data_IF_896711038649
#
_entry.id   IF_896711038649
#
_cell.length_a   1.000
_cell.length_b   1.000
_cell.length_c   1.000
_cell.angle_alpha   90.00
_cell.angle_beta   90.00
_cell.angle_gamma   90.00
#
_symmetry.space_group_name_H-M   'P 1'
#
loop_
_entity.id
_entity.type
_entity.pdbx_description
1 polymer ?
#
# COMPACT_ATOMS: atom_id res chain seq x y z
N UNK A 1 -18.53 -21.46 -25.74
CA UNK A 1 -18.98 -20.47 -26.25
C UNK A 1 -18.29 -20.02 -27.66
N UNK A 2 -18.82 -19.74 -28.28
CA UNK A 2 -18.23 -19.16 -29.99
C UNK A 2 -17.88 -18.39 -29.73
N UNK A 3 -16.49 -18.00 -30.27
CA UNK A 3 -15.86 -16.71 -30.46
C UNK A 3 -14.93 -16.57 -32.13
N UNK A 4 -15.60 -15.85 -33.09
CA UNK A 4 -14.85 -15.95 -34.40
C UNK A 4 -14.79 -14.72 -34.72
N UNK A 5 -13.82 -14.21 -35.74
CA UNK A 5 -13.29 -13.10 -35.94
C UNK A 5 -12.32 -12.76 -35.10
N UNK A 6 -12.13 -11.17 -35.47
CA UNK A 6 -11.65 -9.86 -34.81
C UNK A 6 -11.73 -10.22 -33.24
N UNK A 7 -13.15 -11.23 -32.91
CA UNK A 7 -13.66 -11.19 -31.21
C UNK A 7 -12.65 -12.24 -30.66
N UNK A 8 -12.11 -12.75 -31.49
CA UNK A 8 -11.11 -13.81 -30.79
C UNK A 8 -9.80 -13.30 -29.74
N UNK A 9 -9.22 -12.08 -30.21
CA UNK A 9 -8.58 -11.47 -29.83
C UNK A 9 -9.49 -10.60 -28.35
N UNK A 10 -10.69 -10.41 -27.95
CA UNK A 10 -10.99 -9.95 -27.20
C UNK A 10 -11.22 -11.23 -25.70
N UNK A 11 -11.55 -11.97 -25.95
CA UNK A 11 -11.82 -13.19 -24.74
C UNK A 11 -10.33 -14.19 -25.06
N UNK A 12 -9.53 -13.38 -25.38
CA UNK A 12 -8.13 -14.17 -25.42
C UNK A 12 -7.69 -13.43 -23.81
N UNK A 13 -7.26 -14.54 -22.87
CA UNK A 13 -7.01 -14.15 -21.93
C UNK A 13 -5.45 -14.03 -21.62
N UNK A 14 -4.54 -13.01 -22.03
CA UNK A 14 -2.88 -13.14 -22.10
C UNK A 14 -2.57 -12.93 -21.03
N UNK A 15 -3.01 -11.84 -19.97
CA UNK A 15 -2.65 -11.71 -19.09
C UNK A 15 -3.29 -11.14 -17.64
N UNK A 16 -3.08 -11.48 -15.99
CA UNK A 16 -3.77 -10.74 -14.95
C UNK A 16 -3.66 -9.14 -15.54
N UNK A 17 -4.98 -8.60 -15.44
CA UNK A 17 -5.09 -6.75 -15.40
C UNK A 17 -4.45 -6.55 -13.97
N UNK A 18 -3.02 -5.62 -13.88
CA UNK A 18 -2.86 -4.87 -12.85
C UNK A 18 -4.09 -3.98 -12.46
N UNK A 19 -3.48 -3.59 -11.05
CA UNK A 19 -4.83 -2.65 -10.26
C UNK A 19 -5.22 -1.15 -11.19
N UNK A 20 -3.54 -0.61 -12.02
CA UNK A 20 -3.63 0.68 -13.20
C UNK A 20 -4.66 -0.14 -13.79
N UNK A 21 -4.34 -0.80 -14.68
CA UNK A 21 -5.30 -1.39 -16.00
C UNK A 21 -6.22 -0.74 -15.85
N UNK A 22 -7.11 -1.88 -14.49
CA UNK A 22 -8.18 -1.80 -13.96
C UNK A 22 -8.86 0.25 -13.83
N UNK A 23 -7.93 0.51 -12.48
CA UNK A 23 -8.08 1.94 -12.69
C UNK A 23 -8.37 2.96 -13.99
N UNK A 24 -7.30 2.67 -15.20
CA UNK A 24 -7.45 3.32 -16.40
C UNK A 24 -8.68 3.04 -17.26
N UNK A 25 -9.07 2.10 -17.03
CA UNK A 25 -9.95 1.29 -17.80
C UNK A 25 -11.46 1.89 -17.15
N UNK A 26 -11.35 2.33 -15.75
CA UNK A 26 -12.59 2.84 -14.97
C UNK A 26 -12.74 4.29 -15.45
N UNK A 27 -11.77 4.97 -15.01
CA UNK A 27 -11.64 6.09 -15.46
C UNK A 27 -12.14 6.30 -17.37
N UNK A 28 -11.69 5.30 -17.95
CA UNK A 28 -11.61 5.41 -19.74
C UNK A 28 -13.79 5.23 -19.73
N UNK A 29 -13.94 4.07 -19.24
CA UNK A 29 -15.37 3.99 -19.04
C UNK A 29 -16.50 4.80 -18.24
N UNK A 30 -15.86 5.32 -17.38
CA UNK A 30 -16.72 6.41 -16.70
C UNK A 30 -16.78 7.78 -17.81
N UNK A 31 -15.36 8.25 -18.44
CA UNK A 31 -15.59 9.30 -19.37
C UNK A 31 -16.51 8.99 -20.83
N UNK A 32 -16.12 7.38 -20.72
CA UNK A 32 -17.35 7.00 -22.11
C UNK A 32 -18.68 7.35 -21.89
N UNK A 33 -19.17 6.89 -20.61
CA UNK A 33 -20.54 6.95 -20.22
C UNK A 33 -21.04 8.29 -19.92
N UNK A 34 -20.13 9.57 -20.04
CA UNK A 34 -20.24 10.77 -19.88
C UNK A 34 -21.27 10.47 -18.26
N UNK A 35 -20.45 9.89 -17.28
CA UNK A 35 -20.93 9.72 -16.16
C UNK A 35 -20.98 11.15 -15.37
N UNK A 36 -21.91 11.87 -14.51
CA UNK A 36 -21.74 12.67 -13.52
C UNK A 36 -21.01 12.99 -12.70
N UNK A 37 -20.40 13.93 -11.89
CA UNK A 37 -19.60 14.10 -10.77
C UNK A 37 -20.02 13.16 -9.89
N UNK A 38 -19.39 12.22 -9.28
CA UNK A 38 -19.49 11.55 -7.37
C UNK A 38 -20.02 12.34 -6.79
N UNK A 39 -20.31 11.69 -5.61
CA UNK A 39 -21.03 12.43 -4.07
C UNK A 39 -20.06 12.56 -3.94
N UNK A 40 -20.02 14.04 -2.69
CA UNK A 40 -18.90 14.70 -2.42
C UNK A 40 -17.98 13.37 -1.38
N UNK A 41 -17.19 13.56 -1.13
CA UNK A 41 -16.56 12.63 -0.03
C UNK A 41 -16.40 13.87 1.07
N UNK A 42 -17.30 13.44 2.04
CA UNK A 42 -17.17 13.99 3.55
C UNK A 42 -16.09 13.69 4.56
N UNK A 43 -16.06 13.86 5.49
CA UNK A 43 -14.91 13.19 6.71
C UNK A 43 -15.91 11.78 7.48
N UNK A 44 -17.22 12.01 7.25
CA UNK A 44 -17.82 10.68 7.91
C UNK A 44 -17.81 9.63 6.59
N UNK A 45 -17.54 9.73 5.68
CA UNK A 45 -17.53 8.46 4.37
C UNK A 45 -16.46 8.01 4.41
N UNK A 46 -16.55 6.29 4.49
CA UNK A 46 -15.79 5.53 4.36
C UNK A 46 -14.53 5.41 3.46
N UNK A 47 -14.75 6.16 2.05
CA UNK A 47 -13.49 6.53 1.29
C UNK A 47 -12.52 7.61 1.96
N UNK A 48 -12.85 8.14 2.88
CA UNK A 48 -12.62 9.31 3.49
C UNK A 48 -10.72 9.11 3.59
N UNK A 49 -9.84 9.67 3.79
CA UNK A 49 -8.07 9.13 4.45
C UNK A 49 -8.29 8.59 5.58
N UNK A 50 -9.02 9.30 6.62
CA UNK A 50 -8.90 9.38 7.84
C UNK A 50 -9.75 8.42 8.55
N UNK A 51 -11.03 7.52 7.81
CA UNK A 51 -11.22 6.40 8.39
C UNK A 51 -10.48 5.23 7.83
N UNK A 52 -10.01 5.16 6.27
CA UNK A 52 -8.94 4.52 5.67
C UNK A 52 -8.08 4.31 6.38
N UNK A 53 -7.40 5.38 6.87
CA UNK A 53 -6.14 5.45 7.62
C UNK A 53 -6.29 4.35 8.78
N UNK A 54 -7.55 4.88 9.37
CA UNK A 54 -7.65 3.69 10.70
C UNK A 54 -7.60 2.06 10.26
N UNK A 55 -8.20 2.37 9.12
CA UNK A 55 -8.72 0.63 8.88
C UNK A 55 -7.27 -0.05 8.35
N UNK A 56 -6.38 0.92 7.83
CA UNK A 56 -4.94 -0.11 7.33
C UNK A 56 -4.17 0.05 9.02
N UNK A 57 -4.35 1.21 10.04
CA UNK A 57 -3.48 1.32 11.24
C UNK A 57 -3.92 -0.04 11.69
N UNK A 58 -5.08 -0.52 11.99
CA UNK A 58 -5.56 -1.58 12.23
C UNK A 58 -5.29 -3.35 11.67
N UNK A 59 -5.32 -3.27 10.38
CA UNK A 59 -4.67 -4.06 9.31
C UNK A 59 -3.59 -4.33 9.76
N UNK A 60 -2.28 -3.56 10.01
CA UNK A 60 -0.87 -3.99 9.83
C UNK A 60 -0.85 -4.00 12.05
N UNK A 61 -1.59 -4.44 12.22
CA UNK A 61 -1.28 -3.86 14.12
C UNK A 61 -0.75 -3.38 14.74
N UNK A 62 -0.55 -1.77 13.78
CA UNK A 62 -0.04 -0.76 14.66
C UNK A 62 -0.89 -0.06 15.25
N UNK A 63 0.00 0.72 16.35
CA UNK A 63 -1.15 1.49 17.37
C UNK A 63 -1.82 2.37 16.85
N UNK A 64 -3.41 2.40 17.29
CA UNK A 64 -3.97 3.56 17.50
C UNK A 64 -3.89 4.82 17.50
N UNK A 65 -2.90 5.54 18.53
CA UNK A 65 -2.12 6.88 18.92
C UNK A 65 -1.92 7.16 17.44
N UNK A 66 -1.58 6.36 16.59
CA UNK A 66 -0.85 6.42 15.24
C UNK A 66 -2.20 7.54 14.57
N UNK A 67 -3.42 7.41 14.80
CA UNK A 67 -4.30 8.02 14.09
C UNK A 67 -4.48 9.35 14.19
N UNK A 68 -4.29 10.11 15.07
CA UNK A 68 -4.61 11.31 15.57
C UNK A 68 -3.57 11.92 14.47
N UNK A 69 -2.14 11.75 14.14
CA UNK A 69 -0.70 12.10 13.57
C UNK A 69 -0.87 12.10 12.09
N UNK A 70 -2.07 10.45 11.78
CA UNK A 70 -2.65 10.80 10.02
C UNK A 70 -3.70 11.60 10.01
N UNK A 71 -4.59 12.13 11.01
CA UNK A 71 -5.37 12.99 10.79
C UNK A 71 -4.55 14.18 10.42
N UNK A 72 -3.95 14.59 10.98
CA UNK A 72 -2.73 16.12 10.98
C UNK A 72 -2.15 16.35 10.11
N UNK A 73 -1.85 15.07 9.35
CA UNK A 73 -0.92 14.91 7.80
C UNK A 73 -2.05 15.48 7.06
N UNK A 74 -2.90 14.25 6.93
CA UNK A 74 -3.86 14.85 6.17
C UNK A 74 -4.72 15.87 5.90
N UNK A 75 -4.91 16.83 6.82
CA UNK A 75 -5.21 18.03 7.11
C UNK A 75 -4.21 19.50 6.73
N UNK A 76 -2.77 19.09 6.67
CA UNK A 76 -1.91 19.38 6.80
C UNK A 76 -1.53 19.65 5.38
N UNK A 77 -1.52 18.50 4.67
CA UNK A 77 -1.60 18.37 3.08
C UNK A 77 -2.72 18.88 2.16
N UNK A 78 -4.16 18.87 2.82
CA UNK A 78 -5.06 19.33 1.98
C UNK A 78 -5.59 18.19 1.37
N UNK A 79 -5.40 16.65 1.47
CA UNK A 79 -6.04 15.69 0.37
C UNK A 79 -7.08 15.35 1.07
N UNK A 80 -7.86 15.35 2.24
CA UNK A 80 -8.77 15.23 3.08
C UNK A 80 -9.77 16.15 2.53
N UNK A 81 -9.33 17.26 1.47
CA UNK A 81 -10.09 18.40 1.19
C UNK A 81 -11.81 17.80 0.09
N UNK A 82 -12.99 17.93 -0.21
CA UNK A 82 -13.95 17.61 -0.70
C UNK A 82 -13.89 17.82 -2.04
N UNK A 83 -12.93 18.41 -2.71
CA UNK A 83 -12.40 18.89 -4.32
C UNK A 83 -11.39 17.95 -4.69
N UNK A 84 -10.68 17.83 -3.68
CA UNK A 84 -9.56 16.98 -3.70
C UNK A 84 -10.16 15.59 -4.32
N UNK A 85 -10.84 15.21 -3.43
CA UNK A 85 -11.56 13.22 -2.82
C UNK A 85 -12.59 13.12 -4.20
N UNK A 86 -12.82 14.09 -4.47
CA UNK A 86 -14.51 13.92 -5.09
C UNK A 86 -13.91 13.99 -7.03
N UNK A 87 -14.16 12.36 -7.10
CA UNK A 87 -13.81 11.84 -8.67
C UNK A 87 -15.46 12.99 -9.58
N UNK A 88 -14.61 13.55 -10.48
CA UNK A 88 -15.21 14.41 -11.40
C UNK A 88 -14.55 13.84 -13.22
N UNK A 89 -15.67 12.92 -13.43
CA UNK A 89 -14.71 12.49 -15.21
C UNK A 89 -14.98 13.47 -16.08
N UNK A 90 -15.71 14.35 -16.21
CA UNK A 90 -15.75 15.63 -17.16
C UNK A 90 -15.43 16.84 -16.90
N UNK A 91 -15.02 17.25 -15.68
CA UNK A 91 -13.89 18.06 -15.39
C UNK A 91 -12.83 17.52 -15.92
N UNK A 92 -11.87 18.81 -16.74
CA UNK A 92 -10.46 18.60 -17.23
C UNK A 92 -9.11 18.94 -15.98
N UNK A 93 -9.57 18.40 -14.64
CA UNK A 93 -8.67 18.41 -13.64
C UNK A 93 -8.95 16.80 -13.60
N UNK A 94 -8.12 15.99 -14.41
CA UNK A 94 -7.61 14.56 -14.58
C UNK A 94 -6.88 14.08 -12.81
N UNK A 95 -7.52 14.35 -11.76
CA UNK A 95 -6.99 14.27 -10.86
C UNK A 95 -8.07 12.54 -9.84
N UNK A 96 -7.56 11.72 -10.66
CA UNK A 96 -8.19 10.35 -10.39
C UNK A 96 -7.93 10.53 -8.80
N UNK A 97 -8.60 9.67 -7.82
CA UNK A 97 -8.11 9.81 -6.27
C UNK A 97 -8.27 8.02 -6.28
N UNK A 98 -6.99 7.92 -5.38
CA UNK A 98 -6.56 6.06 -5.37
C UNK A 98 -6.73 6.18 -4.18
N UNK A 99 -8.16 6.19 -3.20
CA UNK A 99 -7.98 6.76 -2.00
C UNK A 99 -7.39 5.80 -0.65
N UNK A 100 -7.44 4.33 -0.98
CA UNK A 100 -6.38 3.55 -0.52
C UNK A 100 -5.48 3.51 -0.81
N UNK A 101 -4.64 4.00 -1.59
CA UNK A 101 -2.97 4.02 -1.82
C UNK A 101 -2.74 5.43 -1.34
N UNK A 102 -3.79 6.54 -1.01
CA UNK A 102 -3.34 7.78 -0.38
C UNK A 102 -3.38 7.84 1.00
N UNK A 103 -4.58 6.73 1.54
CA UNK A 103 -4.27 6.57 2.66
C UNK A 103 -3.28 6.09 3.31
N UNK A 104 -3.06 5.11 2.69
CA UNK A 104 -1.72 4.03 3.15
C UNK A 104 -0.35 5.05 3.24
N UNK A 105 -0.24 5.84 1.61
CA UNK A 105 1.15 6.49 2.05
C UNK A 105 0.59 7.35 3.06
N UNK A 106 0.00 8.34 3.57
CA UNK A 106 -0.27 9.11 4.35
C UNK A 106 0.48 8.43 6.05
N UNK A 107 -0.07 7.05 5.99
CA UNK A 107 0.67 5.99 7.56
C UNK A 107 1.88 5.83 7.05
N UNK A 108 1.88 5.60 6.15
CA UNK A 108 3.79 5.25 5.71
C UNK A 108 4.83 6.66 6.17
N UNK A 109 4.31 7.85 5.75
CA UNK A 109 4.55 9.31 5.92
C UNK A 109 4.91 9.33 7.79
N UNK A 110 3.60 8.89 8.35
CA UNK A 110 3.56 8.90 9.58
C UNK A 110 4.41 8.61 10.46
N UNK A 111 4.72 7.00 10.35
CA UNK A 111 5.55 5.87 10.24
C UNK A 111 7.24 6.74 9.79
N UNK A 112 7.24 7.41 9.15
CA UNK A 112 8.66 7.76 8.77
C UNK A 112 8.87 9.13 9.62
N UNK A 113 8.00 9.70 10.08
CA UNK A 113 8.01 11.17 10.88
C UNK A 113 8.32 10.71 12.52
N UNK A 114 7.60 9.53 12.35
CA UNK A 114 7.96 8.77 14.22
C UNK A 114 9.04 7.77 14.38
N UNK A 115 9.26 7.35 13.14
CA UNK A 115 10.46 6.10 13.37
C UNK A 115 11.36 6.47 12.62
N UNK A 116 11.64 7.38 12.04
CA UNK A 116 13.11 7.51 10.76
C UNK A 116 12.62 6.65 9.73
N UNK A 117 12.33 5.01 10.06
CA UNK A 117 12.85 3.76 9.33
C UNK A 117 14.04 4.15 8.69
N UNK A 118 15.12 4.06 9.37
CA UNK A 118 16.66 4.28 8.92
C UNK A 118 17.41 2.92 9.58
N UNK A 119 16.62 1.58 9.58
CA UNK A 119 17.79 0.77 10.35
C UNK A 119 18.27 1.15 11.47
N UNK A 120 18.17 2.06 12.30
CA UNK A 120 18.48 2.22 13.36
C UNK A 120 17.32 3.34 14.55
N UNK A 121 17.30 4.25 13.69
CA UNK A 121 16.50 5.16 15.04
C UNK A 121 15.34 3.73 15.44
N UNK A 122 14.74 3.27 14.47
CA UNK A 122 13.72 2.38 15.21
C UNK A 122 13.53 1.41 16.34
N UNK A 123 15.14 0.70 15.86
CA UNK A 123 15.38 -0.10 16.83
C UNK A 123 16.23 0.54 18.34
N UNK A 124 16.78 1.44 18.09
CA UNK A 124 17.29 2.41 19.53
C UNK A 124 16.00 2.94 20.16
N UNK A 125 15.15 3.08 19.02
CA UNK A 125 13.54 3.46 20.12
C UNK A 125 12.72 2.40 20.94
N UNK A 126 13.17 0.85 20.08
CA UNK A 126 12.29 -0.29 20.64
C UNK A 126 13.31 -0.85 22.13
N UNK A 127 14.54 -0.82 22.00
CA UNK A 127 15.29 -0.67 23.21
C UNK A 127 15.12 0.15 24.34
N UNK A 128 14.48 1.13 24.14
CA UNK A 128 13.76 1.97 25.51
C UNK A 128 12.33 1.39 25.64
N UNK A 129 11.71 1.32 24.81
CA UNK A 129 10.32 1.03 24.68
C UNK A 129 10.81 -0.22 25.72
N UNK A 130 11.49 -1.04 25.32
CA UNK A 130 11.72 -2.82 26.19
C UNK A 130 12.07 -2.67 27.58
N UNK A 131 13.03 -1.51 27.65
CA UNK A 131 13.15 -1.13 29.18
C UNK A 131 12.33 -0.82 29.85
N UNK A 132 11.57 0.41 29.33
CA UNK A 132 10.13 1.26 29.91
C UNK A 132 9.50 0.05 30.39
N UNK A 133 8.88 -0.99 29.41
CA UNK A 133 8.10 -2.10 29.53
C UNK A 133 8.11 -2.99 30.54
N UNK A 134 9.47 -3.64 30.74
CA UNK A 134 9.84 -4.09 31.88
C UNK A 134 9.56 -3.45 33.13
N UNK A 135 9.88 -2.36 32.93
CA UNK A 135 10.45 -1.43 34.72
C UNK A 135 8.53 -1.31 34.77
N UNK A 136 7.76 -1.15 33.93
CA UNK A 136 6.75 -0.91 33.72
C UNK A 136 5.73 -1.43 33.78
N UNK A 137 5.36 -2.26 34.40
CA UNK A 137 4.47 -3.59 33.73
C UNK A 137 2.66 -3.02 33.85
N UNK A 138 2.32 -2.43 34.69
CA UNK A 138 1.15 -1.85 35.21
C UNK A 138 0.47 -0.41 34.03
N UNK A 139 1.55 0.37 33.54
CA UNK A 139 1.00 0.89 32.47
C UNK A 139 0.96 0.74 31.33
N UNK A 140 0.11 1.75 30.45
CA UNK A 140 0.16 1.17 29.04
C UNK A 140 1.50 1.06 28.42
N UNK A 141 1.86 -0.08 27.57
CA UNK A 141 2.80 -0.18 27.43
C UNK A 141 3.09 0.23 26.02
N UNK A 142 4.70 0.95 26.24
CA UNK A 142 5.15 1.42 24.72
C UNK A 142 5.57 0.85 23.50
N UNK A 143 4.79 1.41 22.48
CA UNK A 143 5.00 0.81 21.63
C UNK A 143 6.38 0.30 20.95
N UNK A 144 6.74 -0.86 20.89
CA UNK A 144 7.81 -1.70 20.39
C UNK A 144 8.46 -2.22 18.93
N UNK A 145 8.74 -0.99 18.15
CA UNK A 145 8.60 -1.47 16.57
C UNK A 145 9.48 -3.21 16.08
N UNK A 146 10.42 -3.33 17.42
CA UNK A 146 11.39 -4.48 17.32
C UNK A 146 10.25 -5.83 17.54
N UNK A 147 9.62 -6.18 18.56
CA UNK A 147 8.59 -6.71 18.59
C UNK A 147 7.11 -6.59 17.70
N UNK A 148 7.29 -5.48 17.02
CA UNK A 148 5.88 -5.26 15.70
C UNK A 148 6.02 -5.92 14.65
N UNK A 149 7.79 -5.66 14.46
CA UNK A 149 8.00 -5.84 13.23
C UNK A 149 8.02 -7.71 13.09
N UNK A 150 8.42 -8.41 13.76
CA UNK A 150 9.02 -9.75 14.25
C UNK A 150 7.74 -10.40 14.70
N UNK A 151 6.25 -9.93 14.50
CA UNK A 151 4.75 -10.60 14.78
C UNK A 151 4.29 -10.13 13.59
N UNK A 152 4.56 -9.34 12.86
CA UNK A 152 3.80 -8.66 11.66
C UNK A 152 4.60 -9.23 10.84
N UNK A 153 5.90 -9.38 9.93
CA UNK A 153 6.16 -10.24 9.39
C UNK A 153 6.00 -11.74 9.20
N UNK A 154 6.33 -12.75 10.43
CA UNK A 154 5.89 -14.21 10.41
C UNK A 154 4.38 -14.37 9.70
N UNK A 155 3.59 -13.28 10.05
CA UNK A 155 2.06 -13.24 9.80
C UNK A 155 2.67 -12.77 8.32
N UNK A 156 2.30 -11.97 7.99
CA UNK A 156 3.09 -11.53 6.71
C UNK A 156 3.66 -12.61 5.74
N UNK A 157 4.43 -13.62 5.88
CA UNK A 157 5.14 -14.63 5.00
C UNK A 157 4.30 -15.65 4.96
N UNK A 158 3.30 -15.97 6.26
CA UNK A 158 2.59 -16.95 6.40
C UNK A 158 1.54 -16.97 4.90
N UNK A 159 0.90 -15.48 5.14
CA UNK A 159 0.16 -15.39 4.23
C UNK A 159 0.97 -14.91 2.84
N UNK A 160 1.42 -14.56 2.48
CA UNK A 160 1.89 -14.50 0.86
C UNK A 160 2.04 -15.84 0.53
N UNK A 161 2.82 -17.08 1.26
CA UNK A 161 3.26 -18.07 1.38
C UNK A 161 1.68 -19.00 0.79
N UNK A 162 0.69 -18.66 1.38
CA UNK A 162 -0.35 -19.12 1.31
C UNK A 162 -1.33 -18.61 0.37
N UNK A 163 -1.48 -17.04 0.48
CA UNK A 163 -1.70 -16.68 -0.99
C UNK A 163 -1.36 -17.17 -2.56
N UNK A 164 0.13 -17.68 -2.77
CA UNK A 164 0.90 -18.02 -3.54
C UNK A 164 0.92 -19.41 -3.98
N UNK A 165 0.61 -20.08 -3.05
CA UNK A 165 0.05 -21.63 -3.04
C UNK A 165 -1.69 -21.49 -3.66
N UNK A 166 -2.38 -20.58 -2.88
CA UNK A 166 -3.59 -20.46 -3.34
C UNK A 166 -3.50 -20.29 -4.57
N UNK A 167 -2.97 -19.14 -5.56
CA UNK A 167 -2.47 -18.68 -6.87
C UNK A 167 -2.10 -19.98 -7.87
N UNK A 168 -1.37 -20.72 -7.23
CA UNK A 168 -0.98 -21.64 -7.74
C UNK A 168 -1.35 -23.04 -8.28
N UNK A 169 -2.81 -23.23 -6.95
CA UNK A 169 -3.71 -23.93 -7.54
C UNK A 169 -5.24 -23.44 -7.22
N UNK A 170 -5.43 -22.05 -7.80
CA UNK A 170 -6.23 -21.90 -8.23
C UNK A 170 -6.75 -22.11 -9.85
N UNK A 171 -7.63 -23.06 -10.64
CA UNK A 171 -7.92 -22.74 -11.25
C UNK A 171 -9.48 -22.10 -12.30
N UNK A 172 -8.72 -21.91 -13.15
CA UNK A 172 -9.76 -20.68 -14.01
C UNK A 172 -10.66 -21.85 -14.62
N UNK A 173 -11.66 -22.37 -14.21
CA UNK A 173 -12.52 -23.36 -15.16
C UNK A 173 -13.62 -22.35 -15.64
N UNK A 174 -13.31 -22.31 -17.02
CA UNK A 174 -14.33 -21.49 -17.49
C UNK A 174 -15.58 -23.13 -17.71
N UNK A 175 -16.95 -22.40 -17.21
CA UNK A 175 -17.56 -23.81 -17.35
C UNK A 175 -18.49 -24.54 -18.62
N UNK A 176 -18.19 -23.27 -19.77
CA UNK A 176 -18.53 -23.81 -21.06
C UNK A 176 -17.13 -23.23 -21.76
N UNK A 177 -16.68 -24.80 -22.34
CA UNK A 177 -14.83 -24.08 -22.69
C UNK A 177 -15.29 -23.23 -24.09
N UNK A 178 -14.46 -22.14 -23.72
CA UNK A 178 -13.96 -21.12 -25.52
C UNK A 178 -13.04 -22.18 -26.90
N UNK A 179 -14.17 -21.92 -27.99
CA UNK A 179 -13.24 -22.58 -28.69
C UNK A 179 -13.69 -21.80 -30.61
N UNK A 180 -12.30 -21.81 -30.75
CA UNK A 180 -11.87 -20.44 -32.05
C UNK A 180 -12.50 -21.20 -33.51
N UNK A 181 -12.91 -22.44 -33.84
CA UNK A 181 -13.66 -23.08 -34.74
C UNK A 181 -14.57 -24.58 -34.15
N UNK A 182 -15.24 -24.45 -35.23
CA UNK A 182 -16.29 -25.92 -35.25
C UNK A 182 -15.17 -27.49 -34.83
N UNK A 183 -14.01 -27.00 -35.45
CA UNK A 183 -13.24 -28.00 -35.97
C UNK A 183 -11.93 -28.31 -34.00
N UNK A 184 -12.08 -27.06 -33.62
CA UNK A 184 -11.18 -27.07 -32.16
C UNK A 184 -11.49 -27.63 -31.42
N UNK A 185 -13.48 -28.04 -31.58
CA UNK A 185 -14.38 -28.16 -30.49
C UNK A 185 -13.87 -29.20 -29.54
N UNK A 186 -13.67 -30.19 -30.59
CA UNK A 186 -12.83 -31.86 -29.69
C UNK A 186 -12.07 -31.31 -29.29
N UNK A 187 -10.97 -30.98 -30.22
CA UNK A 187 -9.44 -30.08 -29.28
C UNK A 187 -9.55 -30.05 -27.80
N UNK A 188 -10.46 -28.87 -27.90
CA UNK A 188 -10.68 -28.48 -26.71
C UNK A 188 -11.57 -29.05 -25.57
N UNK A 189 -12.75 -29.41 -25.86
CA UNK A 189 -13.02 -30.74 -24.31
C UNK A 189 -12.55 -31.62 -24.24
N UNK A 190 -11.60 -32.37 -25.19
CA UNK A 190 -10.45 -33.04 -24.63
C UNK A 190 -9.49 -32.94 -24.05
N UNK A 191 -8.49 -31.95 -24.32
CA UNK A 191 -7.73 -30.67 -22.93
C UNK A 191 -8.55 -30.39 -21.92
N UNK A 192 -9.72 -30.21 -21.78
CA UNK A 192 -10.14 -30.07 -20.49
C UNK A 192 -10.16 -31.57 -19.77
N UNK A 193 -10.75 -32.67 -20.73
CA UNK A 193 -11.15 -33.84 -19.82
C UNK A 193 -9.45 -33.96 -19.57
N UNK A 194 -8.62 -34.49 -20.28
CA UNK A 194 -7.47 -34.37 -20.02
C UNK A 194 -6.78 -33.53 -18.33
N UNK A 195 -6.98 -32.13 -18.68
CA UNK A 195 -6.71 -31.30 -17.20
C UNK A 195 -7.24 -32.04 -16.44
N UNK A 196 -8.80 -32.01 -16.45
CA UNK A 196 -9.60 -32.83 -15.40
C UNK A 196 -8.83 -33.92 -14.10
N UNK A 197 -8.79 -34.70 -15.63
CA UNK A 197 -7.66 -36.10 -15.24
C UNK A 197 -6.61 -36.06 -14.65
N UNK A 198 -5.49 -35.42 -15.19
CA UNK A 198 -4.57 -34.87 -14.72
C UNK A 198 -4.16 -34.25 -13.29
N UNK A 199 -5.34 -33.58 -13.15
CA UNK A 199 -5.55 -32.61 -11.55
C UNK A 199 -6.14 -33.79 -10.73
N UNK A 200 -7.05 -34.72 -11.23
CA UNK A 200 -7.87 -36.06 -10.31
C UNK A 200 -6.22 -36.31 -9.94
N UNK A 201 -5.54 -36.82 -10.71
CA UNK A 201 -4.21 -37.91 -10.44
C UNK A 201 -3.16 -37.12 -9.20
N UNK A 202 -3.35 -35.78 -9.59
CA UNK A 202 -2.29 -35.13 -8.71
C UNK A 202 -2.77 -34.45 -7.10
N UNK A 203 -3.86 -34.35 -7.72
CA UNK A 203 -4.85 -34.10 -5.83
C UNK A 203 -4.96 -35.45 -5.35
N UNK A 204 -4.71 -36.78 -5.85
CA UNK A 204 -4.88 -38.20 -5.16
C UNK A 204 -3.52 -38.52 -4.38
N UNK A 205 -2.14 -37.68 -5.18
CA UNK A 205 -1.04 -37.77 -5.13
C UNK A 205 -0.32 -36.51 -3.54
N UNK A 206 -1.08 -35.33 -3.62
CA UNK A 206 -0.86 -34.30 -2.56
C UNK A 206 -1.89 -34.01 -1.56
N UNK A 207 -1.70 -34.06 -0.53
CA UNK A 207 -2.42 -34.32 1.12
C UNK A 207 -3.76 -33.33 0.21
N UNK A 208 -5.08 -34.53 0.86
CA UNK A 208 -5.92 -33.40 0.14
C UNK A 208 -5.81 -32.05 0.96
N UNK A 209 -6.43 -31.10 -0.06
CA UNK A 209 -6.68 -30.23 -0.42
C UNK A 209 -7.55 -29.56 0.86
N UNK A 210 -7.32 -28.74 1.87
CA UNK A 210 -8.69 -28.30 2.97
C UNK A 210 -9.68 -27.88 2.71
N UNK A 211 -10.15 -27.67 2.17
CA UNK A 211 -11.86 -27.29 1.87
C UNK A 211 -12.03 -25.97 2.45
N UNK A 212 -11.32 -25.11 2.12
CA UNK A 212 -11.62 -23.34 2.47
C UNK A 212 -13.06 -23.16 3.06
N UNK A 213 -13.26 -23.24 3.85
CA UNK A 213 -14.51 -22.91 4.22
C UNK A 213 -14.59 -20.97 4.25
N UNK A 214 -15.61 -21.08 3.29
CA UNK A 214 -15.94 -19.64 2.92
C UNK A 214 -16.05 -19.03 3.95
N UNK A 215 -15.23 -18.27 4.78
CA UNK A 215 -15.33 -17.63 5.95
C UNK A 215 -15.69 -16.04 4.84
N UNK A 216 -16.48 -15.78 6.42
CA UNK A 216 -17.58 -14.58 5.75
C UNK A 216 -17.13 -14.04 5.41
N UNK A 217 -17.63 -12.56 4.44
CA UNK A 217 -16.84 -11.51 3.75
C UNK A 217 -16.29 -10.69 4.73
N UNK A 218 -14.84 -10.44 4.86
CA UNK A 218 -14.27 -9.56 5.93
C UNK A 218 -13.58 -9.22 4.75
N UNK A 219 -13.28 -7.71 5.27
CA UNK A 219 -12.16 -6.67 4.36
C UNK A 219 -11.11 -6.91 4.87
N UNK A 220 -10.70 -7.32 5.93
CA UNK A 220 -9.23 -7.72 6.73
C UNK A 220 -8.93 -9.05 6.40
N UNK A 221 -7.35 -8.40 5.71
CA UNK A 221 -6.60 -9.51 5.20
C UNK A 221 -5.87 -10.42 6.59
N UNK A 222 -5.60 -9.72 7.61
CA UNK A 222 -4.81 -9.94 8.81
C UNK A 222 -6.16 -9.99 10.34
N UNK A 223 -5.89 -10.95 10.57
CA UNK A 223 -7.15 -10.66 11.96
C UNK A 223 -5.99 -10.70 12.95
N UNK A 224 -6.57 -9.28 14.20
CA UNK A 224 -5.42 -9.41 15.46
C UNK A 224 -6.23 -9.16 16.81
N UNK A 225 -7.43 -9.85 16.76
CA UNK A 225 -8.80 -10.03 17.59
C UNK A 225 -8.19 -11.08 18.25
N UNK A 226 -9.20 -10.88 20.06
CA UNK A 226 -8.73 -11.74 20.98
C UNK A 226 -8.69 -13.68 20.33
N UNK A 227 -9.51 -14.06 19.36
CA UNK A 227 -10.00 -14.66 19.58
C UNK A 227 -8.52 -15.76 19.04
N UNK A 228 -7.16 -15.28 18.32
CA UNK A 228 -6.16 -15.69 18.24
C UNK A 228 -5.32 -15.87 19.48
N UNK A 229 -5.41 -16.04 20.65
CA UNK A 229 -4.76 -15.76 21.65
C UNK A 229 -3.09 -15.68 21.65
N UNK A 230 -2.69 -16.66 20.66
CA UNK A 230 -1.31 -16.47 20.06
C UNK A 230 -0.57 -15.62 19.58
N UNK A 231 -0.87 -14.35 19.17
CA UNK A 231 -0.77 -12.64 18.56
C UNK A 231 -0.88 -12.01 19.25
N UNK A 232 0.48 -11.52 19.46
CA UNK A 232 0.22 -10.01 20.58
C UNK A 232 -0.19 -9.03 19.64
N UNK A 233 -1.42 -8.44 20.09
CA UNK A 233 -1.74 -7.33 19.38
C UNK A 233 -0.83 -6.03 20.17
N UNK A 234 -0.79 -4.69 19.46
CA UNK A 234 -0.33 -3.53 19.34
C UNK A 234 -0.85 -2.58 19.52
N UNK A 235 -2.74 -2.88 19.36
CA UNK A 235 -3.45 -1.79 19.16
C UNK A 235 -3.44 -1.43 20.79
N UNK A 236 -3.59 -0.30 21.01
CA UNK A 236 -3.51 0.50 22.64
C UNK A 236 -2.48 0.47 23.33
N UNK A 237 -1.15 0.55 22.22
CA UNK A 237 0.29 0.68 23.00
C UNK A 237 0.72 2.25 22.48
N UNK A 238 1.24 2.84 23.96
CA UNK A 238 1.65 3.89 23.89
C UNK A 238 2.58 4.39 22.80
N UNK A 239 2.60 6.12 22.53
CA UNK A 239 3.40 6.42 21.26
C UNK A 239 4.30 7.62 22.15
N UNK A 240 3.80 7.81 22.95
CA UNK A 240 4.36 8.42 24.60
C UNK A 240 6.06 8.58 24.71
N UNK A 241 6.73 7.04 24.45
CA UNK A 241 8.33 7.44 24.69
C UNK A 241 8.71 7.76 23.11
N UNK A 242 8.26 7.79 22.13
CA UNK A 242 9.14 8.48 21.04
C UNK A 242 9.07 9.86 21.08
N UNK A 243 7.43 10.34 21.57
CA UNK A 243 7.46 11.79 21.71
C UNK A 243 8.47 12.16 22.91
N UNK A 244 8.35 11.64 23.91
CA UNK A 244 9.48 11.68 24.96
C UNK A 244 10.47 12.24 24.30
N UNK A 245 11.37 10.95 24.07
CA UNK A 245 12.31 11.46 23.09
C UNK A 245 13.06 12.52 22.34
N UNK A 246 12.06 12.89 21.64
CA UNK A 246 12.27 13.77 20.46
C UNK A 246 11.82 15.41 21.12
N UNK A 247 10.87 15.22 22.62
CA UNK A 247 11.10 16.71 23.20
C UNK A 247 12.44 16.94 24.34
N UNK A 248 13.22 15.52 24.73
CA UNK A 248 14.29 15.69 25.20
C UNK A 248 15.30 16.68 24.39
N UNK A 249 14.97 17.47 23.34
CA UNK A 249 15.83 18.12 22.48
C UNK A 249 16.76 17.69 21.33
N UNK A 250 16.49 16.86 20.54
CA UNK A 250 16.45 16.76 19.37
C UNK A 250 15.38 17.22 18.57
N UNK A 251 15.86 18.20 18.05
CA UNK A 251 15.39 19.25 16.56
C UNK A 251 14.89 17.84 15.90
N UNK A 252 14.13 18.37 14.82
CA UNK A 252 13.91 17.10 13.41
C UNK A 252 15.10 17.51 12.53
N UNK A 253 16.18 17.00 12.90
CA UNK A 253 17.46 17.07 11.95
C UNK A 253 17.20 16.09 11.29
N UNK A 254 16.78 16.51 9.86
CA UNK A 254 16.50 15.62 8.86
C UNK A 254 18.29 14.92 8.54
N UNK A 255 18.68 14.22 9.32
CA UNK A 255 19.79 13.32 9.21
C UNK A 255 20.37 12.83 7.82
N UNK A 256 19.23 12.48 7.18
CA UNK A 256 19.73 11.93 5.91
C UNK A 256 18.53 13.02 4.84
N UNK A 257 19.33 14.18 4.44
CA UNK A 257 18.76 14.89 2.90
C UNK A 257 18.05 13.99 1.60
N UNK A 258 18.86 13.38 1.61
CA UNK A 258 18.40 11.81 0.42
C UNK A 258 17.23 11.11 0.52
N UNK A 259 17.05 10.45 1.83
CA UNK A 259 15.89 9.81 2.24
C UNK A 259 14.93 10.66 2.59
N UNK A 260 14.53 11.92 2.84
CA UNK A 260 13.19 11.97 2.98
C UNK A 260 13.22 13.38 1.60
N UNK A 261 14.34 13.37 0.92
CA UNK A 261 14.15 14.33 -0.22
C UNK A 261 14.21 12.92 -1.12
N UNK A 262 13.31 12.25 -1.28
CA UNK A 262 12.90 11.11 -2.98
C UNK A 262 13.71 11.55 -3.81
N UNK A 263 14.38 9.85 -4.43
CA UNK A 263 15.32 10.06 -5.63
C UNK A 263 14.64 10.39 -6.57
N UNK A 264 13.76 11.45 -6.76
CA UNK A 264 12.94 12.17 -8.03
C UNK A 264 14.48 12.70 -8.60
N UNK A 265 15.38 12.03 -8.91
CA UNK A 265 16.30 12.91 -9.65
C UNK A 265 15.66 13.19 -11.31
N UNK A 266 14.76 13.97 -11.73
CA UNK A 266 14.43 14.30 -12.85
C UNK A 266 15.27 14.02 -13.81
N UNK A 267 15.35 13.47 -14.56
CA UNK A 267 15.44 12.46 -16.02
C UNK A 267 16.02 14.08 -16.59
N UNK A 268 17.98 14.28 -16.48
CA UNK A 268 18.48 15.37 -17.27
C UNK A 268 17.64 16.28 -18.59
N UNK A 269 17.52 17.42 -18.63
CA UNK A 269 17.04 18.37 -19.51
C UNK A 269 15.90 18.13 -20.24
N UNK A 270 15.50 16.96 -20.56
CA UNK A 270 14.27 16.72 -21.47
C UNK A 270 13.04 15.47 -21.50
N UNK A 271 13.26 15.18 -19.83
CA UNK A 271 11.88 14.31 -19.47
C UNK A 271 11.29 14.42 -18.96
N UNK A 272 9.99 14.45 -18.58
CA UNK A 272 9.16 14.15 -17.71
C UNK A 272 8.97 13.19 -16.60
N UNK A 273 9.82 11.72 -16.63
CA UNK A 273 10.11 10.96 -16.08
C UNK A 273 10.52 11.46 -14.58
N UNK A 274 9.79 11.28 -13.81
CA UNK A 274 9.98 11.27 -12.18
C UNK A 274 10.73 10.02 -12.63
N UNK A 275 11.93 10.11 -11.62
CA UNK A 275 13.36 9.02 -11.81
C UNK A 275 13.02 7.97 -11.11
N UNK A 276 13.37 6.86 -11.70
CA UNK A 276 13.48 5.20 -11.26
C UNK A 276 13.50 5.12 -9.77
N UNK A 277 12.11 4.53 -9.12
CA UNK A 277 12.23 3.60 -7.77
C UNK A 277 13.78 2.58 -8.30
N UNK A 278 14.39 2.51 -7.09
CA UNK A 278 15.95 1.49 -7.25
C UNK A 278 15.72 1.26 -5.73
N UNK A 279 15.29 0.05 -5.54
CA UNK A 279 14.67 -0.54 -4.35
C UNK A 279 16.22 -0.67 -3.06
N UNK A 280 17.35 -0.36 -4.01
CA UNK A 280 18.83 -0.48 -3.32
C UNK A 280 19.43 0.65 -2.50
N UNK A 281 18.69 2.28 -2.86
CA UNK A 281 18.57 3.01 -2.12
C UNK A 281 17.70 3.52 -0.65
N UNK A 282 16.92 2.11 -0.41
CA UNK A 282 15.91 2.10 0.37
C UNK A 282 16.84 1.29 2.09
N UNK A 283 16.16 1.70 3.09
CA UNK A 283 16.47 1.17 4.43
C UNK A 283 15.37 -0.38 4.07
N UNK A 284 15.95 -1.09 5.08
CA UNK A 284 15.64 -2.43 4.90
C UNK A 284 13.66 -2.31 5.75
N UNK A 285 14.18 -1.73 6.77
CA UNK A 285 12.71 -1.13 7.14
C UNK A 285 11.77 -0.33 6.67
N UNK A 286 12.17 0.89 5.85
CA UNK A 286 11.59 1.04 4.99
C UNK A 286 10.52 0.12 4.11
N UNK A 287 11.63 -0.79 3.28
CA UNK A 287 11.29 -1.63 1.67
C UNK A 287 10.22 -2.77 3.05
N UNK A 288 10.22 -2.82 4.16
CA UNK A 288 9.39 -4.27 4.49
C UNK A 288 7.57 -3.33 4.97
N UNK A 289 8.28 -1.82 5.39
CA UNK A 289 6.23 -1.21 5.29
C UNK A 289 6.52 -0.94 3.52
N UNK A 290 6.83 -0.62 2.31
CA UNK A 290 6.33 -1.05 1.55
C UNK A 290 5.61 -1.70 1.17
N UNK A 291 6.39 -3.24 1.62
CA UNK A 291 6.22 -4.68 0.72
C UNK A 291 4.66 -4.83 1.46
N UNK A 292 5.12 -4.49 2.80
CA UNK A 292 3.61 -5.06 3.44
C UNK A 292 2.24 -4.15 2.74
N UNK A 293 2.25 -2.89 2.73
CA UNK A 293 1.07 -2.26 2.50
C UNK A 293 1.31 -2.48 0.52
N UNK A 294 1.89 -2.64 -0.05
CA UNK A 294 2.05 -3.01 -1.49
C UNK A 294 1.30 -4.54 -1.77
N UNK A 295 1.67 -5.55 -0.68
CA UNK A 295 0.39 -6.62 -0.69
C UNK A 295 -0.44 -6.75 -0.31
N UNK A 296 -0.94 -5.75 0.56
CA UNK A 296 -2.36 -5.34 1.01
C UNK A 296 -2.81 -4.99 -0.24
N UNK A 297 -2.55 -3.78 -0.97
CA UNK A 297 -3.40 -3.32 -1.73
C UNK A 297 -3.28 -4.14 -2.96
N UNK A 298 -2.41 -5.04 -3.21
CA UNK A 298 -1.93 -5.38 -4.38
C UNK A 298 -1.32 -4.80 -5.81
N UNK A 299 -0.64 -4.03 -5.24
CA UNK A 299 -0.17 -2.41 -6.59
C UNK A 299 1.43 -3.20 -6.42
N UNK A 300 2.34 -2.37 -7.37
CA UNK A 300 3.88 -2.73 -7.29
C UNK A 300 4.22 -1.17 -6.04
N UNK A 301 4.83 -1.88 -5.53
CA UNK A 301 5.66 -1.19 -4.15
C UNK A 301 6.31 0.26 -5.13
N UNK A 302 7.03 -0.02 -6.33
CA UNK A 302 7.21 1.86 -7.02
C UNK A 302 5.88 2.31 -6.90
N UNK A 303 4.51 2.59 -7.20
CA UNK A 303 3.29 3.30 -6.89
C UNK A 303 3.37 3.65 -5.78
N UNK A 304 3.23 2.93 -4.33
CA UNK A 304 3.19 3.23 -3.25
C UNK A 304 3.99 4.20 -2.87
N UNK A 305 5.52 4.46 -3.20
CA UNK A 305 6.58 4.91 -2.90
C UNK A 305 6.37 6.51 -3.59
N UNK A 306 5.66 6.53 -5.22
CA UNK A 306 5.25 8.09 -5.55
C UNK A 306 4.36 8.52 -4.97
N UNK A 307 3.44 7.79 -4.52
CA UNK A 307 2.78 8.23 -3.61
C UNK A 307 2.92 9.13 -2.18
N UNK A 308 3.99 8.34 -1.83
CA UNK A 308 4.27 8.25 -0.46
C UNK A 308 5.66 9.65 -0.93
N UNK A 309 6.08 9.65 -1.66
CA UNK A 309 7.04 10.49 -1.93
C UNK A 309 5.83 12.31 -2.99
N UNK A 310 4.94 12.27 -3.15
CA UNK A 310 3.91 13.57 -3.58
C UNK A 310 3.66 13.88 -1.95
N UNK A 311 2.93 13.36 -1.22
CA UNK A 311 2.75 13.73 0.23
C UNK A 311 3.51 14.30 0.82
N UNK A 312 4.78 13.80 1.27
CA UNK A 312 5.95 14.35 1.53
C UNK A 312 6.41 15.64 0.82
N UNK A 313 6.63 15.45 -0.48
CA UNK A 313 6.42 17.22 -0.95
C UNK A 313 5.43 18.10 -0.69
N UNK A 314 4.11 17.60 -0.56
CA UNK A 314 3.06 18.39 0.37
C UNK A 314 3.20 18.76 1.03
N UNK A 315 3.40 17.88 2.05
CA UNK A 315 4.25 18.60 3.48
C UNK A 315 5.29 19.84 4.32
N UNK A 316 6.09 19.51 3.26
CA UNK A 316 7.26 19.98 3.21
C UNK A 316 7.57 21.28 2.51
N UNK A 317 6.38 21.48 1.83
CA UNK A 317 6.37 22.59 0.36
C UNK A 317 7.13 23.59 1.05
N UNK A 318 6.81 24.22 2.57
CA UNK A 318 7.39 25.78 2.64
C UNK A 318 8.81 25.31 2.95
N UNK A 319 9.61 24.48 3.21
CA UNK A 319 10.92 24.03 3.17
C UNK A 319 11.06 24.07 1.82
N UNK A 320 10.76 23.59 0.78
CA UNK A 320 11.37 23.61 -0.62
C UNK A 320 11.58 25.03 -1.28
N UNK A 321 9.86 25.90 -0.85
CA UNK A 321 9.90 27.34 -1.33
C UNK A 321 11.32 28.03 -0.47
N UNK A 322 11.12 28.08 0.48
CA UNK A 322 12.79 28.64 1.27
C UNK A 322 13.90 28.48 0.61
N UNK A 323 14.19 26.98 0.48
CA UNK A 323 15.47 26.04 -0.21
C UNK A 323 15.80 26.79 -1.46
N UNK A 324 14.78 27.17 -2.40
CA UNK A 324 14.73 27.45 -3.89
C UNK A 324 15.11 28.88 -3.58
N UNK A 325 14.31 29.91 -2.64
CA UNK A 325 15.08 31.17 -2.63
C UNK A 325 16.26 31.45 -2.21
N UNK A 326 16.30 30.94 -1.16
CA UNK A 326 18.13 31.13 -0.94
C UNK A 326 18.90 30.08 -1.85
N UNK A 327 18.94 29.35 -2.46
CA UNK A 327 19.79 29.28 -3.95
C UNK A 327 19.74 29.80 -4.88
N UNK A 328 18.42 30.34 -5.53
CA UNK A 328 18.62 31.91 -6.13
C UNK A 328 19.22 33.03 -5.92
N UNK A 329 19.33 33.30 -4.25
CA UNK A 329 19.73 34.05 -3.54
C UNK A 329 21.48 34.28 -3.98
N UNK A 330 22.12 33.13 -3.34
CA UNK A 330 23.29 32.87 -3.41
C UNK A 330 23.75 32.50 -5.21
N UNK A 331 23.22 32.52 -6.05
CA UNK A 331 23.63 32.29 -7.44
C UNK A 331 23.30 33.91 -8.07
N UNK A 332 23.22 35.17 -7.53
CA UNK A 332 22.81 36.27 -7.66
C UNK A 332 24.30 37.21 -6.69
N UNK A 333 25.06 36.86 -5.83
CA UNK A 333 25.95 36.59 -5.28
C UNK A 333 27.40 36.45 -6.14
N UNK A 334 27.67 35.59 -6.54
CA UNK A 334 28.75 35.08 -7.51
C UNK A 334 28.61 35.50 -8.78
N UNK A 335 28.19 37.13 -8.88
CA UNK A 335 28.67 37.83 -10.34
C UNK A 335 29.03 38.99 -9.94
N UNK A 336 30.25 39.10 -9.03
CA UNK A 336 31.13 40.52 -9.36
C UNK A 336 32.63 39.41 -9.50
#
# INVERSE_FOLDING_TARGET
MKIYGRDKGIFGIESWPNYEEIYKNMIEIATFLDLPRFPDITEDCYLHPNILCMKYLMEVNLPDEMHGLTCQVVKMTGIGEVDFLTFDPIAKMKRTVKYDVQAVAVIVVVLKLLFLLDDNLEWSLSDLAEKYNKENKEEKPWFDFRKWYQVVKKTFDEKKRKWEEARAKYMWKSEKPLYHSHIDKSVAYKRREMVVNLQKQFSTLVDSTPIVEKKGPSSFQFNWTEEDTDRTCFHGHSLQGVLIKKKKGQSLITKNSLYWLSTQKFCKSHCRHVTTYEESNFSLSYQFILNIFSFLLRIKTSFLHEEVSLIEKKLFKKKYREAKKNSSRSKKVRRY
#
